data_IF_582213258253
#
_entry.id   IF_582213258253
#
_cell.length_a   1.000
_cell.length_b   1.000
_cell.length_c   1.000
_cell.angle_alpha   90.00
_cell.angle_beta   90.00
_cell.angle_gamma   90.00
#
_symmetry.space_group_name_H-M   'P 1'
#
loop_
_entity.id
_entity.type
_entity.pdbx_description
1 polymer ?
#
# COMPACT_ATOMS: atom_id res chain seq x y z
N UNK A 1 -16.54 -5.86 19.73
CA UNK A 1 -16.11 -6.00 18.14
C UNK A 1 -15.25 -5.12 17.38
N UNK A 2 -14.28 -5.12 17.05
CA UNK A 2 -13.59 -3.88 16.29
C UNK A 2 -14.27 -4.47 14.83
N UNK A 3 -14.63 -2.71 14.48
CA UNK A 3 -15.08 -2.53 13.17
C UNK A 3 -13.92 -2.42 12.05
N UNK A 4 -14.54 -3.65 11.07
CA UNK A 4 -13.20 -4.00 9.74
C UNK A 4 -12.99 -3.06 9.14
N UNK A 5 -11.60 -3.35 8.69
CA UNK A 5 -11.54 -1.95 7.98
C UNK A 5 -11.40 -2.28 6.86
N UNK A 6 -12.13 -1.65 5.90
CA UNK A 6 -12.02 -1.78 4.56
C UNK A 6 -11.15 -1.67 3.75
N UNK A 7 -10.95 -2.79 2.98
CA UNK A 7 -9.28 -2.99 2.18
C UNK A 7 -9.92 -2.96 0.60
N UNK A 8 -9.10 -2.14 -0.15
CA UNK A 8 -9.39 -2.20 -1.50
C UNK A 8 -8.27 -2.71 -2.38
N UNK A 9 -8.18 -4.01 -2.77
CA UNK A 9 -7.06 -4.22 -4.34
C UNK A 9 -6.93 -3.45 -5.53
N UNK A 10 -6.19 -3.07 -5.72
CA UNK A 10 -5.53 -2.23 -7.18
C UNK A 10 -4.74 -3.38 -8.11
N UNK A 11 -5.02 -3.59 -8.35
CA UNK A 11 -4.51 -4.43 -9.68
C UNK A 11 -4.19 -3.72 -11.05
N UNK A 12 -2.92 -4.18 -11.92
CA UNK A 12 -3.02 -4.09 -13.14
C UNK A 12 -1.58 -4.32 -13.93
N UNK A 13 -1.58 -4.10 -14.74
CA UNK A 13 -0.25 -4.42 -15.73
C UNK A 13 0.79 -3.41 -15.07
N UNK A 14 2.17 -3.75 -15.43
CA UNK A 14 2.95 -2.43 -15.63
C UNK A 14 2.75 -1.07 -16.29
N UNK A 15 2.92 0.26 -15.75
CA UNK A 15 2.70 1.01 -16.66
C UNK A 15 1.18 1.55 -16.60
N UNK A 16 -0.12 0.70 -16.14
CA UNK A 16 -1.58 0.81 -16.05
C UNK A 16 -1.51 2.07 -15.16
N UNK A 17 -1.00 2.93 -14.59
CA UNK A 17 -1.44 4.16 -13.61
C UNK A 17 -1.53 4.11 -12.42
N UNK A 18 -1.61 2.99 -11.73
CA UNK A 18 -1.56 2.40 -10.40
C UNK A 18 -1.21 3.73 -9.56
N UNK A 19 -0.24 3.61 -9.42
CA UNK A 19 0.55 4.77 -8.63
C UNK A 19 0.28 6.40 -8.69
N UNK A 20 -0.29 6.69 -9.94
CA UNK A 20 -1.19 8.19 -10.48
C UNK A 20 -2.06 8.16 -9.91
N UNK A 21 -3.01 7.06 -9.89
CA UNK A 21 -4.61 6.93 -9.24
C UNK A 21 -4.47 6.81 -7.85
N UNK A 22 -3.38 5.80 -7.17
CA UNK A 22 -3.34 6.42 -5.86
C UNK A 22 -3.15 7.73 -5.10
N UNK A 23 -2.23 8.37 -5.74
CA UNK A 23 -2.02 9.39 -5.51
C UNK A 23 -3.07 10.61 -5.94
N UNK A 24 -3.42 10.63 -6.71
CA UNK A 24 -4.88 11.76 -6.72
C UNK A 24 -6.05 11.15 -5.76
N UNK A 25 -6.25 10.02 -5.39
CA UNK A 25 -7.12 9.53 -4.02
C UNK A 25 -6.51 10.58 -3.12
N UNK A 26 -5.37 10.07 -2.69
CA UNK A 26 -4.65 10.22 -1.40
C UNK A 26 -4.75 12.27 -1.36
N UNK A 27 -4.58 12.46 -2.16
CA UNK A 27 -4.95 14.28 -2.48
C UNK A 27 -6.33 14.96 -2.86
N UNK A 28 -7.19 14.04 -3.16
CA UNK A 28 -8.32 14.72 -2.94
C UNK A 28 -9.36 13.75 -1.02
N UNK A 29 -9.00 13.03 -1.01
CA UNK A 29 -9.14 12.63 0.36
C UNK A 29 -8.48 13.04 1.74
N UNK A 30 -8.96 14.06 1.88
CA UNK A 30 -8.47 15.06 2.96
C UNK A 30 -8.63 15.01 4.55
N UNK A 31 -9.89 14.48 4.71
CA UNK A 31 -10.63 13.64 5.65
C UNK A 31 -10.80 12.44 5.83
N UNK A 32 -10.09 11.56 5.41
CA UNK A 32 -9.61 10.04 5.90
C UNK A 32 -8.72 10.07 5.81
N UNK A 33 -8.21 9.01 7.10
CA UNK A 33 -6.69 8.36 6.93
C UNK A 33 -6.81 7.07 6.14
N UNK A 34 -5.87 7.38 5.27
CA UNK A 34 -5.89 6.21 4.05
C UNK A 34 -4.15 5.09 4.38
N UNK A 35 -3.73 4.12 5.18
CA UNK A 35 -2.96 3.55 4.70
C UNK A 35 -2.69 2.59 3.48
N UNK A 36 -1.66 2.88 3.13
CA UNK A 36 -1.03 2.52 1.34
C UNK A 36 -0.08 1.04 1.55
N UNK A 37 -0.71 0.03 0.95
CA UNK A 37 0.20 -1.33 0.98
C UNK A 37 0.93 -1.26 -0.67
N UNK A 38 2.12 -0.92 -0.41
CA UNK A 38 2.58 -1.49 -1.75
C UNK A 38 3.52 -2.76 -2.22
N UNK A 39 2.83 -3.41 -3.19
CA UNK A 39 3.88 -4.52 -3.40
C UNK A 39 5.20 -4.25 -4.67
N UNK A 40 5.82 -3.49 -4.20
CA UNK A 40 7.06 -2.94 -5.18
C UNK A 40 8.01 -4.48 -4.91
N UNK A 41 8.56 -4.37 -6.31
CA UNK A 41 9.61 -5.45 -6.85
C UNK A 41 10.66 -5.08 -7.11
N UNK A 42 11.68 -5.70 -6.34
CA UNK A 42 13.28 -5.51 -6.64
C UNK A 42 13.71 -4.59 -5.58
N UNK A 43 14.94 -4.57 -5.34
CA UNK A 43 15.94 -3.70 -4.54
C UNK A 43 15.70 -2.43 -4.24
N UNK A 44 15.16 -1.80 -5.03
CA UNK A 44 14.90 0.15 -5.42
C UNK A 44 13.52 -0.13 -4.90
N UNK A 45 12.67 0.78 -4.44
CA UNK A 45 11.29 1.12 -3.58
C UNK A 45 10.98 1.72 -4.89
N UNK A 46 10.88 1.89 -6.03
CA UNK A 46 10.29 2.91 -6.95
C UNK A 46 9.21 3.31 -6.48
N UNK A 47 8.17 2.15 -7.13
CA UNK A 47 6.89 2.46 -6.13
C UNK A 47 6.23 3.26 -4.99
N UNK A 48 6.73 2.94 -3.76
CA UNK A 48 6.92 3.64 -2.81
C UNK A 48 7.25 4.93 -2.35
N UNK A 49 8.11 5.07 -3.46
CA UNK A 49 9.07 6.98 -3.70
C UNK A 49 7.86 7.48 -4.19
N UNK A 50 7.57 6.88 -5.13
CA UNK A 50 6.55 7.50 -5.37
C UNK A 50 5.28 8.05 -4.36
N UNK A 51 4.94 7.06 -3.53
CA UNK A 51 3.24 7.86 -3.51
C UNK A 51 3.04 8.75 -2.72
N UNK A 52 2.94 10.33 -2.51
CA UNK A 52 2.46 11.05 -1.72
C UNK A 52 1.55 10.76 -0.79
N UNK A 53 1.43 10.23 0.41
CA UNK A 53 0.76 10.35 1.69
C UNK A 53 0.79 11.12 2.45
N UNK A 54 -0.02 12.44 2.61
CA UNK A 54 0.85 13.40 3.80
C UNK A 54 -0.34 13.35 5.12
N UNK A 55 -1.07 12.52 4.98
CA UNK A 55 -2.52 12.17 5.90
C UNK A 55 -2.21 11.23 6.49
N UNK A 56 -1.52 9.79 5.88
CA UNK A 56 -2.07 8.44 6.59
C UNK A 56 -0.45 7.90 6.40
N UNK A 57 -0.42 6.74 6.44
CA UNK A 57 0.89 5.47 6.19
C UNK A 57 1.22 5.29 5.11
N UNK A 58 1.83 5.24 4.30
CA UNK A 58 2.50 4.83 3.39
C UNK A 58 3.49 3.08 4.09
N UNK A 59 2.91 1.66 3.48
CA UNK A 59 3.63 0.56 4.10
C UNK A 59 4.17 0.41 2.71
N UNK A 60 5.46 -0.13 2.49
CA UNK A 60 6.04 -0.97 1.95
C UNK A 60 6.20 -2.19 2.04
N UNK A 61 5.64 -3.47 1.08
CA UNK A 61 6.21 -4.85 1.51
C UNK A 61 7.50 -4.75 0.95
N UNK A 62 8.58 -4.60 1.49
CA UNK A 62 10.17 -4.99 1.14
C UNK A 62 10.60 -5.89 1.47
N UNK A 63 10.96 -6.91 1.04
CA UNK A 63 11.86 -8.22 1.20
C UNK A 63 10.62 -9.36 0.67
N UNK A 64 9.96 -9.57 -0.03
CA UNK A 64 9.23 -10.90 -0.08
C UNK A 64 7.83 -9.98 -1.22
N UNK A 65 8.05 -10.07 -2.29
CA UNK A 65 6.58 -10.16 -3.81
C UNK A 65 5.57 -11.12 -3.30
N UNK A 66 4.48 -11.33 -3.32
CA UNK A 66 3.07 -11.90 -2.50
C UNK A 66 3.92 -13.20 -3.44
N UNK A 67 4.76 -12.77 -4.81
CA UNK A 67 4.98 -14.28 -5.73
C UNK A 67 6.33 -14.82 -5.31
N UNK A 68 7.29 -14.21 -4.63
CA UNK A 68 8.56 -14.87 -4.06
C UNK A 68 8.75 -15.23 -2.89
N UNK A 69 7.63 -14.74 -1.59
CA UNK A 69 7.94 -15.17 -0.38
C UNK A 69 6.79 -15.07 0.46
N UNK A 70 5.60 -16.34 -0.26
CA UNK A 70 4.31 -16.18 -0.16
C UNK A 70 4.37 -16.84 1.90
N UNK A 71 4.52 -15.43 2.51
CA UNK A 71 3.91 -15.24 3.60
C UNK A 71 4.63 -14.15 4.95
N UNK A 72 5.14 -14.16 4.75
CA UNK A 72 6.32 -13.64 6.17
C UNK A 72 6.51 -11.79 5.74
N UNK A 73 6.04 -11.45 5.20
CA UNK A 73 5.91 -10.05 5.08
C UNK A 73 4.86 -9.43 5.21
N UNK A 74 3.81 -10.43 4.54
CA UNK A 74 2.09 -9.70 4.08
C UNK A 74 1.63 -9.22 5.16
N UNK A 75 1.39 -10.62 6.34
CA UNK A 75 0.65 -10.89 7.51
C UNK A 75 1.47 -9.35 8.47
N UNK A 76 2.64 -9.28 8.66
CA UNK A 76 2.94 -8.10 9.54
C UNK A 76 3.24 -6.95 8.99
N UNK A 77 2.68 -6.78 7.79
CA UNK A 77 2.11 -5.42 7.35
C UNK A 77 1.13 -4.93 7.27
N UNK A 78 0.05 -6.21 7.01
CA UNK A 78 -1.18 -5.79 7.75
C UNK A 78 -1.77 -6.14 9.32
N UNK A 79 -0.83 -6.38 10.18
CA UNK A 79 -0.66 -6.39 11.05
C UNK A 79 -0.34 -4.55 11.75
N UNK A 80 0.46 -4.05 11.03
CA UNK A 80 0.81 -2.68 11.22
C UNK A 80 -0.28 -1.68 10.62
N UNK A 81 -1.23 -2.43 9.73
CA UNK A 81 -2.21 -1.47 9.08
C UNK A 81 -3.59 -1.44 9.77
N UNK A 82 -3.54 -2.31 10.70
CA UNK A 82 -4.60 -3.00 11.73
C UNK A 82 -4.92 -2.13 13.10
N UNK A 83 -3.50 -1.46 13.12
CA UNK A 83 -2.68 -1.06 14.46
C UNK A 83 -3.16 0.66 13.90
N UNK A 84 -3.02 1.00 12.90
CA UNK A 84 -3.31 2.24 12.76
C UNK A 84 -5.40 2.93 13.08
#
# INVERSE_FOLDING_TARGET
MTEPIPVTLLCGYLGAGKTTLINSLLRQCRDRVIGVLVNDLGELQIDASLIDNQQGRTITLTNGCICCSLADGFDAALAEIGAL
#
